data_IF_954500102661
#
_entry.id   IF_954500102661
#
_cell.length_a   1.000
_cell.length_b   1.000
_cell.length_c   1.000
_cell.angle_alpha   90.00
_cell.angle_beta   90.00
_cell.angle_gamma   90.00
#
_symmetry.space_group_name_H-M   'P 1'
#
loop_
_entity.id
_entity.type
_entity.pdbx_description
1 polymer ?
#
# COMPACT_ATOMS: atom_id res chain seq x y z
N UNK A 1 36.95 -12.87 -23.34
CA UNK A 1 36.38 -11.26 -23.32
C UNK A 1 35.01 -11.36 -24.79
N UNK A 2 33.90 -11.17 -23.94
CA UNK A 2 33.22 -10.51 -23.16
C UNK A 2 31.64 -10.99 -23.14
N UNK A 3 31.73 -12.13 -21.91
CA UNK A 3 29.67 -12.02 -21.98
C UNK A 3 28.89 -11.05 -21.19
N UNK A 4 28.60 -10.43 -21.93
CA UNK A 4 27.42 -9.09 -21.62
C UNK A 4 26.36 -8.84 -22.24
N UNK A 5 25.74 -9.74 -22.63
CA UNK A 5 24.15 -8.98 -23.42
C UNK A 5 23.07 -9.61 -23.40
N UNK A 6 22.67 -10.14 -21.83
CA UNK A 6 21.83 -11.28 -22.32
C UNK A 6 21.32 -10.98 -20.27
N UNK A 7 21.08 -9.57 -19.95
CA UNK A 7 20.71 -9.33 -18.47
C UNK A 7 19.64 -7.97 -18.80
N UNK A 8 19.47 -7.47 -19.83
CA UNK A 8 18.06 -6.91 -19.97
C UNK A 8 16.63 -7.01 -20.11
N UNK A 9 16.44 -8.19 -19.77
CA UNK A 9 15.08 -8.51 -20.14
C UNK A 9 14.32 -8.13 -19.08
N UNK A 10 14.38 -8.59 -18.08
CA UNK A 10 12.79 -8.37 -17.47
C UNK A 10 12.34 -7.43 -16.84
N UNK A 11 12.91 -6.21 -17.22
CA UNK A 11 12.00 -4.70 -16.84
C UNK A 11 11.12 -4.56 -18.25
N UNK A 12 10.92 -4.69 -18.88
CA UNK A 12 9.65 -4.65 -20.23
C UNK A 12 8.84 -5.52 -19.72
N UNK A 13 8.30 -6.55 -19.38
CA UNK A 13 7.50 -6.99 -18.79
C UNK A 13 6.61 -6.71 -17.96
N UNK A 14 6.90 -5.64 -17.19
CA UNK A 14 5.97 -4.73 -16.12
C UNK A 14 5.33 -3.34 -17.00
N UNK A 15 5.05 -3.88 -18.53
CA UNK A 15 4.70 -2.72 -18.92
C UNK A 15 2.91 -3.80 -19.69
N UNK A 16 2.57 -4.28 -18.86
CA UNK A 16 1.06 -4.84 -18.86
C UNK A 16 -0.01 -3.65 -19.29
N UNK A 17 -0.76 -3.82 -20.36
CA UNK A 17 -1.73 -2.82 -19.91
C UNK A 17 -2.06 -2.31 -19.00
N UNK A 18 -1.74 -0.98 -18.26
CA UNK A 18 -2.21 -0.61 -17.43
C UNK A 18 -3.55 -0.13 -17.98
N UNK A 19 -4.55 -0.41 -17.69
CA UNK A 19 -5.83 -0.19 -18.39
C UNK A 19 -6.29 1.85 -18.77
N UNK A 20 -6.09 1.77 -20.06
CA UNK A 20 -6.36 3.28 -20.16
C UNK A 20 -7.69 3.89 -18.97
N UNK A 21 -8.40 3.08 -18.46
CA UNK A 21 -9.19 3.58 -17.14
C UNK A 21 -8.63 4.76 -16.10
N UNK A 22 -7.24 4.57 -16.05
CA UNK A 22 -6.18 6.05 -15.00
C UNK A 22 -6.76 7.21 -15.33
N UNK A 23 -6.75 6.82 -16.46
CA UNK A 23 -6.81 9.04 -17.49
C UNK A 23 -8.12 9.27 -16.95
N UNK A 24 -9.05 8.52 -16.86
CA UNK A 24 -10.68 9.00 -16.97
C UNK A 24 -11.22 9.19 -15.33
N UNK A 25 -9.96 9.25 -14.27
CA UNK A 25 -10.42 9.68 -12.71
C UNK A 25 -10.81 10.53 -12.80
N UNK A 26 -11.72 11.10 -12.92
CA UNK A 26 -12.45 12.78 -12.84
C UNK A 26 -13.16 12.60 -11.11
N UNK A 27 -12.78 11.80 -10.41
CA UNK A 27 -12.85 11.99 -8.96
C UNK A 27 -12.27 10.13 -8.23
N UNK A 28 -11.32 10.54 -8.04
CA UNK A 28 -10.48 9.34 -7.32
C UNK A 28 -11.33 9.36 -5.64
N UNK A 29 -11.93 10.39 -5.19
CA UNK A 29 -12.66 9.86 -3.69
C UNK A 29 -14.13 8.93 -4.19
N UNK A 30 -14.51 9.41 -5.22
CA UNK A 30 -15.59 8.45 -5.63
C UNK A 30 -15.56 6.66 -6.17
N UNK A 31 -14.69 6.73 -6.89
CA UNK A 31 -13.73 5.71 -6.93
C UNK A 31 -13.32 4.92 -5.95
N UNK A 32 -12.80 5.37 -5.22
CA UNK A 32 -12.16 4.99 -4.01
C UNK A 32 -13.45 4.44 -3.01
N UNK A 33 -14.37 5.41 -2.86
CA UNK A 33 -15.93 5.12 -2.19
C UNK A 33 -16.79 4.60 -2.58
N UNK A 34 -16.23 3.41 -4.00
CA UNK A 34 -17.39 2.70 -4.73
C UNK A 34 -17.23 1.39 -4.09
N UNK A 35 -18.60 0.66 -3.04
CA UNK A 35 -18.07 -0.69 -2.53
C UNK A 35 -17.87 -1.73 -3.37
N UNK A 36 -18.00 -1.97 -4.66
CA UNK A 36 -17.82 -2.80 -5.98
C UNK A 36 -16.16 -2.80 -5.86
N UNK A 37 -15.42 -1.87 -6.09
CA UNK A 37 -14.06 -1.51 -6.25
C UNK A 37 -13.22 -1.30 -4.95
N UNK A 38 -14.14 -1.24 -3.75
CA UNK A 38 -13.83 -1.79 -2.60
C UNK A 38 -13.98 -3.01 -2.23
N UNK A 39 -14.72 -3.59 -2.54
CA UNK A 39 -14.59 -5.45 -2.06
C UNK A 39 -13.36 -6.13 -3.61
N UNK A 40 -13.46 -5.30 -4.23
CA UNK A 40 -12.31 -5.96 -5.60
C UNK A 40 -10.90 -5.66 -5.00
N UNK A 41 -10.51 -4.45 -4.39
CA UNK A 41 -8.92 -4.27 -3.71
C UNK A 41 -8.93 -5.02 -2.69
N UNK A 42 -10.01 -5.49 -1.69
CA UNK A 42 -10.42 -6.14 -0.67
C UNK A 42 -9.27 -7.54 -1.03
N UNK A 43 -10.36 -8.18 -2.22
CA UNK A 43 -9.80 -9.41 -2.39
C UNK A 43 -8.25 -9.84 -3.30
N UNK A 44 -8.24 -8.58 -3.89
CA UNK A 44 -7.12 -8.56 -4.43
C UNK A 44 -5.80 -8.58 -3.60
N UNK A 45 -5.69 -7.50 -2.22
CA UNK A 45 -4.79 -7.54 -1.27
C UNK A 45 -5.02 -8.96 0.01
N UNK A 46 -6.08 -9.69 -0.03
CA UNK A 46 -6.24 -10.60 0.22
C UNK A 46 -5.74 -12.30 -0.56
N UNK A 47 -5.98 -12.19 -1.72
CA UNK A 47 -5.16 -13.14 -2.30
C UNK A 47 -3.25 -12.79 -2.68
N UNK A 48 -2.81 -11.69 -2.41
CA UNK A 48 -1.61 -10.97 -1.91
C UNK A 48 -1.13 -11.73 -0.93
N UNK A 49 -1.89 -11.42 0.31
CA UNK A 49 -1.24 -11.87 1.74
C UNK A 49 -1.51 -13.32 1.65
N UNK A 50 -2.48 -13.83 1.13
CA UNK A 50 -2.23 -15.50 1.05
C UNK A 50 -1.55 -15.96 0.09
N UNK A 51 -1.02 -15.42 -0.55
CA UNK A 51 0.24 -15.78 -1.46
C UNK A 51 1.59 -15.68 -0.68
N UNK A 52 1.97 -14.43 -0.10
CA UNK A 52 2.77 -14.07 1.06
C UNK A 52 2.53 -15.03 2.10
N UNK A 53 2.03 -15.70 2.49
CA UNK A 53 1.64 -16.72 3.45
C UNK A 53 1.99 -17.86 3.33
N UNK A 54 1.79 -18.20 1.99
CA UNK A 54 2.34 -19.60 1.21
C UNK A 54 4.26 -19.53 1.13
N UNK A 55 4.62 -18.35 1.35
CA UNK A 55 5.93 -18.07 0.80
C UNK A 55 7.29 -19.31 1.71
N UNK A 56 7.96 -20.10 1.58
CA UNK A 56 8.25 -20.95 2.67
C UNK A 56 9.56 -19.97 2.54
N UNK A 57 9.64 -20.61 3.72
CA UNK A 57 11.07 -19.81 5.29
C UNK A 57 11.77 -20.54 5.18
N UNK A 58 11.83 -21.87 5.25
CA UNK A 58 12.73 -22.76 5.75
C UNK A 58 14.82 -21.81 4.76
N UNK A 59 14.44 -21.94 3.66
CA UNK A 59 15.89 -21.30 3.47
C UNK A 59 16.46 -20.27 3.87
N UNK A 60 15.77 -19.21 4.16
CA UNK A 60 16.61 -18.06 4.79
C UNK A 60 16.60 -18.58 6.62
N UNK A 61 15.70 -19.54 7.11
CA UNK A 61 16.31 -20.00 8.45
C UNK A 61 17.07 -20.94 8.50
N UNK A 62 17.59 -21.67 7.37
CA UNK A 62 18.86 -22.41 7.36
C UNK A 62 19.90 -21.16 7.12
N UNK A 63 19.88 -20.09 6.18
CA UNK A 63 20.98 -19.55 6.35
C UNK A 63 21.26 -18.43 7.63
N UNK A 64 20.24 -18.50 8.49
CA UNK A 64 20.74 -17.69 9.64
C UNK A 64 21.17 -18.56 10.66
N UNK A 65 20.16 -19.85 10.90
CA UNK A 65 21.02 -20.92 11.99
C UNK A 65 22.64 -21.38 11.38
N UNK A 66 22.87 -21.12 10.21
CA UNK A 66 24.40 -21.27 9.65
C UNK A 66 25.42 -20.00 10.39
N UNK A 67 24.76 -19.13 10.17
CA UNK A 67 25.69 -17.78 10.68
C UNK A 67 25.59 -17.35 12.36
N UNK A 68 24.23 -18.05 13.03
CA UNK A 68 24.12 -18.23 14.43
C UNK A 68 23.18 -19.33 14.82
N UNK A 69 24.86 -20.18 15.22
CA UNK A 69 23.62 -22.14 15.19
C UNK A 69 22.97 -21.44 16.97
N UNK A 70 22.98 -20.97 17.71
CA UNK A 70 22.11 -20.83 18.99
C UNK A 70 21.08 -20.14 18.73
N UNK A 71 21.10 -19.66 17.26
CA UNK A 71 19.55 -18.97 17.17
C UNK A 71 18.14 -19.89 16.94
N UNK A 72 17.23 -19.46 17.17
CA UNK A 72 15.43 -20.24 16.98
C UNK A 72 15.91 -20.65 16.18
N UNK A 73 15.73 -19.97 14.80
CA UNK A 73 16.01 -20.38 13.16
C UNK A 73 16.74 -21.63 13.35
N UNK A 74 17.36 -22.62 14.07
CA UNK A 74 17.85 -23.58 13.83
C UNK A 74 16.47 -24.59 13.95
N UNK A 75 15.18 -24.20 14.62
CA UNK A 75 14.50 -24.97 14.86
C UNK A 75 13.58 -25.11 13.85
N UNK A 76 13.55 -24.40 12.88
CA UNK A 76 12.48 -23.76 11.77
C UNK A 76 12.20 -24.98 10.88
N UNK A 77 11.32 -25.77 10.97
CA UNK A 77 11.20 -26.61 9.55
C UNK A 77 11.90 -26.35 8.06
N UNK A 78 12.10 -26.86 7.45
CA UNK A 78 12.82 -26.48 6.04
C UNK A 78 11.66 -26.23 4.59
N UNK A 79 10.70 -26.82 5.02
CA UNK A 79 9.28 -26.51 4.76
C UNK A 79 8.41 -25.72 5.11
N UNK A 80 8.85 -25.41 5.90
CA UNK A 80 7.75 -23.95 7.05
C UNK A 80 7.94 -22.80 6.14
N UNK A 81 6.57 -22.07 5.94
CA UNK A 81 5.50 -21.07 5.09
C UNK A 81 5.62 -19.76 6.28
N UNK A 82 5.80 -18.69 5.83
CA UNK A 82 5.18 -17.43 6.51
C UNK A 82 4.55 -17.39 7.19
N UNK A 83 3.15 -18.59 7.02
CA UNK A 83 2.26 -18.12 7.40
C UNK A 83 1.83 -19.21 8.82
N UNK A 84 2.95 -20.32 8.89
CA UNK A 84 3.02 -21.17 9.97
C UNK A 84 3.83 -20.42 11.00
N UNK A 85 4.53 -19.21 10.74
CA UNK A 85 5.61 -18.96 11.88
C UNK A 85 5.55 -17.66 12.41
N UNK A 86 4.37 -16.79 11.32
CA UNK A 86 3.25 -16.04 11.94
C UNK A 86 2.40 -16.00 12.69
N UNK A 87 2.54 -17.61 13.05
CA UNK A 87 1.34 -18.19 14.13
C UNK A 87 0.05 -18.73 13.51
N UNK A 88 -0.72 -19.66 13.40
CA UNK A 88 -1.77 -20.31 13.08
C UNK A 88 -2.98 -19.48 13.96
N UNK A 89 -3.05 -18.58 13.88
CA UNK A 89 -4.51 -18.04 14.80
C UNK A 89 -5.20 -18.21 13.62
N UNK A 90 -6.36 -19.04 13.64
CA UNK A 90 -7.37 -19.63 12.49
C UNK A 90 -8.42 -18.25 12.28
N UNK A 91 -8.26 -17.26 13.40
CA UNK A 91 -8.66 -16.43 13.38
C UNK A 91 -8.43 -15.11 12.66
N UNK A 92 -7.30 -15.65 12.35
CA UNK A 92 -5.79 -14.33 12.04
C UNK A 92 -6.61 -12.98 11.13
N UNK A 93 -7.34 -13.52 9.74
CA UNK A 93 -7.70 -12.85 8.50
C UNK A 93 -8.76 -12.35 9.32
N UNK A 94 -10.06 -12.85 9.93
CA UNK A 94 -10.93 -11.93 10.66
C UNK A 94 -11.02 -11.24 11.17
N UNK A 95 -10.00 -10.83 12.43
CA UNK A 95 -9.80 -9.78 12.87
C UNK A 95 -8.90 -9.24 12.40
N UNK A 96 -7.90 -9.41 11.00
CA UNK A 96 -7.18 -8.30 10.32
C UNK A 96 -8.63 -7.55 9.46
N UNK A 97 -9.47 -8.33 8.78
CA UNK A 97 -10.33 -7.85 7.97
C UNK A 97 -11.43 -6.80 8.87
N UNK A 98 -11.38 -6.87 10.16
CA UNK A 98 -12.10 -6.63 10.71
C UNK A 98 -11.51 -5.05 11.47
N UNK A 99 -10.06 -5.11 11.84
CA UNK A 99 -9.53 -4.24 12.02
C UNK A 99 -9.40 -3.14 11.27
N UNK A 100 -9.18 -3.77 9.84
CA UNK A 100 -9.05 -3.11 8.70
C UNK A 100 -10.51 -2.29 8.49
N UNK A 101 -11.82 -2.95 8.69
CA UNK A 101 -13.14 -2.02 8.35
C UNK A 101 -13.59 -1.52 9.58
N UNK A 102 -12.84 -1.25 10.38
CA UNK A 102 -12.78 -0.12 11.64
C UNK A 102 -12.18 0.73 11.67
N UNK A 103 -10.97 0.60 11.12
CA UNK A 103 -9.81 1.59 10.91
C UNK A 103 -10.45 2.78 9.51
N UNK A 104 -10.96 1.78 8.74
CA UNK A 104 -10.86 2.65 7.18
C UNK A 104 -12.63 3.14 7.61
N UNK A 105 -13.97 2.66 8.47
CA UNK A 105 -14.92 3.74 9.25
C UNK A 105 -14.24 5.07 9.95
N UNK A 106 -13.05 4.76 10.80
CA UNK A 106 -12.84 5.93 11.59
C UNK A 106 -11.78 7.23 10.47
N UNK A 107 -11.13 6.11 9.41
CA UNK A 107 -10.70 7.31 8.14
C UNK A 107 -11.49 7.99 7.91
N UNK A 108 -12.79 7.49 7.09
CA UNK A 108 -13.98 8.03 7.01
C UNK A 108 -14.84 9.05 7.28
N UNK A 109 -14.75 9.29 8.63
CA UNK A 109 -15.23 9.87 9.67
C UNK A 109 -14.40 11.13 10.04
N UNK A 110 -13.20 11.28 9.92
CA UNK A 110 -11.78 11.77 9.94
C UNK A 110 -12.32 12.92 8.64
N UNK A 111 -11.91 12.09 7.47
CA UNK A 111 -12.08 12.74 6.13
C UNK A 111 -13.30 13.47 5.87
N UNK A 112 -14.16 12.88 6.44
CA UNK A 112 -16.11 13.79 6.46
C UNK A 112 -15.42 15.03 7.18
N UNK A 113 -14.95 14.93 8.68
CA UNK A 113 -14.85 15.84 9.32
C UNK A 113 -13.89 16.97 8.69
N UNK A 114 -13.01 16.44 8.04
CA UNK A 114 -12.19 17.39 7.54
C UNK A 114 -12.58 17.99 6.08
N UNK A 115 -13.18 16.93 5.22
CA UNK A 115 -13.94 17.94 4.23
C UNK A 115 -15.38 18.87 4.76
N UNK A 116 -15.98 19.06 5.96
CA UNK A 116 -16.44 20.06 6.44
C UNK A 116 -16.00 21.47 6.60
N UNK A 117 -14.52 21.60 6.89
CA UNK A 117 -13.09 22.23 7.38
C UNK A 117 -12.56 22.66 5.90
N UNK A 118 -12.82 21.88 4.42
CA UNK A 118 -12.52 21.81 3.69
C UNK A 118 -12.40 23.47 2.99
N UNK A 119 -13.28 24.34 2.97
CA UNK A 119 -14.30 25.50 2.75
C UNK A 119 -12.97 26.60 3.26
N UNK A 120 -12.83 26.45 4.54
CA UNK A 120 -12.17 26.99 5.65
C UNK A 120 -11.30 27.73 4.77
N UNK A 121 -10.61 26.39 4.58
CA UNK A 121 -8.69 26.28 3.96
C UNK A 121 -8.85 26.66 3.34
N UNK A 122 -10.09 26.52 2.01
CA UNK A 122 -9.59 26.94 0.33
C UNK A 122 -9.86 28.56 0.64
N UNK A 123 -10.50 28.73 1.58
CA UNK A 123 -11.07 30.79 1.41
C UNK A 123 -9.75 31.40 2.11
N UNK A 124 -9.04 30.70 3.06
CA UNK A 124 -7.67 31.28 3.73
C UNK A 124 -6.58 30.74 2.98
N UNK A 125 -6.55 29.95 1.96
CA UNK A 125 -6.32 29.78 0.47
C UNK A 125 -5.63 30.67 -0.14
N UNK A 126 -7.16 31.63 -0.77
CA UNK A 126 -7.46 32.27 -1.63
C UNK A 126 -7.52 33.60 -1.07
N UNK A 127 -7.29 33.87 0.20
CA UNK A 127 -7.10 35.57 1.04
C UNK A 127 -5.50 35.51 0.62
N UNK A 128 -4.55 34.62 1.26
CA UNK A 128 -3.26 34.00 0.93
C UNK A 128 -2.51 34.56 -0.29
N UNK A 129 -2.92 34.07 -1.37
CA UNK A 129 -3.08 34.05 -2.50
C UNK A 129 -3.30 35.43 -3.45
N UNK A 130 -4.21 36.36 -2.71
CA UNK A 130 -4.42 37.79 -3.25
C UNK A 130 -3.46 38.57 -2.19
N UNK A 131 -3.16 38.47 -1.09
CA UNK A 131 -2.83 38.83 -0.37
C UNK A 131 -0.90 38.82 -0.61
N UNK A 132 -0.37 38.34 -1.42
CA UNK A 132 0.88 38.10 -2.25
C UNK A 132 1.05 39.09 -3.52
N UNK A 133 -0.31 38.60 -4.07
CA UNK A 133 -0.33 39.25 -5.76
C UNK A 133 -0.45 40.75 -5.22
N UNK A 134 -0.98 41.29 -4.24
CA UNK A 134 -0.77 42.86 -3.72
C UNK A 134 0.68 42.66 -3.31
N UNK A 135 1.29 41.95 -2.65
CA UNK A 135 2.75 42.58 -2.09
C UNK A 135 3.59 42.64 -3.47
N UNK A 136 3.30 41.81 -4.68
CA UNK A 136 4.30 42.06 -5.74
C UNK A 136 3.48 43.11 -6.24
N UNK A 137 2.90 43.57 -6.41
CA UNK A 137 1.95 44.67 -7.19
C UNK A 137 2.98 45.81 -6.81
N UNK A 138 2.66 46.46 -5.20
CA UNK A 138 3.06 47.12 -4.47
C UNK A 138 4.71 47.16 -4.86
N UNK A 139 5.60 46.24 -4.92
CA UNK A 139 6.98 45.63 -5.39
C UNK A 139 7.39 46.44 -6.48
N UNK A 140 6.38 46.12 -7.59
CA UNK A 140 6.28 46.91 -8.64
C UNK A 140 6.39 48.41 -9.43
N UNK A 141 6.08 48.97 -8.21
CA UNK A 141 5.88 50.58 -8.43
C UNK A 141 6.85 51.29 -7.67
#
# INVERSE_FOLDING_TARGET
MTRLALLALPLIALAAPLPAAASDMRDPAATLNDPVMQERMADTVAAIVGALMQMPVGPLAEAVARVDPDSDAAYIPADATLGELAGRDPDFADRMGDDLRASARMAGRTASAMAAYAPVLRDMARDLAAQWEREREASRR
#
